data_IF_835190647689
#
_entry.id   IF_835190647689
#
_cell.length_a   1.000
_cell.length_b   1.000
_cell.length_c   1.000
_cell.angle_alpha   90.00
_cell.angle_beta   90.00
_cell.angle_gamma   90.00
#
_symmetry.space_group_name_H-M   'P 1'
#
loop_
_entity.id
_entity.type
_entity.pdbx_description
1 polymer ?
#
# COMPACT_ATOMS: atom_id res chain seq x y z
N UNK A 1 8.40 -22.95 -3.71
CA UNK A 1 8.46 -21.76 -3.68
C UNK A 1 7.25 -20.69 -3.22
N UNK A 2 7.74 -19.33 -3.05
CA UNK A 2 7.02 -18.97 -2.31
C UNK A 2 5.99 -18.39 -3.73
N UNK A 3 4.36 -18.40 -3.34
CA UNK A 3 3.94 -17.92 -4.39
C UNK A 3 3.11 -17.36 -3.50
N UNK A 4 3.05 -15.62 -3.30
CA UNK A 4 2.29 -14.90 -2.60
C UNK A 4 0.93 -13.63 -3.36
N UNK A 5 -0.30 -13.00 -3.13
CA UNK A 5 -0.65 -12.59 -3.69
C UNK A 5 -1.03 -11.01 -2.99
N UNK A 6 -0.02 -10.01 -4.26
CA UNK A 6 -0.45 -8.67 -3.53
C UNK A 6 -1.24 -7.97 -2.87
N UNK A 7 -1.44 -7.48 -1.93
CA UNK A 7 -2.88 -7.03 -1.52
C UNK A 7 -3.12 -5.38 -1.05
N UNK A 8 -2.30 -4.95 -0.45
CA UNK A 8 -2.45 -3.77 -0.30
C UNK A 8 -0.75 -3.20 -0.31
N UNK A 9 -1.31 -1.34 -0.29
CA UNK A 9 0.45 -0.32 -0.13
C UNK A 9 -0.41 0.48 1.07
N UNK A 10 0.22 0.35 1.91
CA UNK A 10 0.06 1.26 3.44
C UNK A 10 0.44 2.58 3.29
N UNK A 11 -0.24 3.98 3.17
CA UNK A 11 0.01 5.29 3.49
C UNK A 11 -0.17 5.73 4.71
N UNK A 12 0.49 6.55 4.95
CA UNK A 12 0.17 7.41 6.30
C UNK A 12 -0.94 9.22 5.36
N UNK A 13 -1.42 9.31 6.04
CA UNK A 13 -2.35 10.13 5.75
C UNK A 13 -2.33 11.30 6.71
N UNK A 14 -2.26 12.83 6.90
CA UNK A 14 -2.24 13.63 7.90
C UNK A 14 -4.04 14.11 8.19
N UNK A 15 -4.88 14.35 6.92
CA UNK A 15 -5.67 14.81 6.93
C UNK A 15 -7.12 13.44 6.19
N UNK A 16 -8.09 13.16 6.82
CA UNK A 16 -8.92 12.38 6.34
C UNK A 16 -9.76 12.94 4.98
N UNK A 17 -10.55 14.21 5.45
CA UNK A 17 -11.17 14.32 4.43
C UNK A 17 -10.42 15.04 3.52
N UNK A 18 -9.47 15.64 3.17
CA UNK A 18 -8.80 16.25 1.84
C UNK A 18 -9.06 14.64 1.35
N UNK A 19 -8.46 13.70 2.11
CA UNK A 19 -7.87 12.16 1.63
C UNK A 19 -8.77 11.51 0.62
N UNK A 20 -10.48 11.41 1.94
CA UNK A 20 -11.54 11.01 1.54
C UNK A 20 -11.89 11.94 0.39
N UNK A 21 -11.76 12.87 -0.19
CA UNK A 21 -12.26 13.36 -1.44
C UNK A 21 -11.34 13.37 -2.31
N UNK A 22 -9.81 12.65 -2.53
CA UNK A 22 -9.00 12.88 -3.34
C UNK A 22 -9.11 11.29 -3.71
N UNK A 23 -9.43 10.30 -2.63
CA UNK A 23 -9.18 9.23 -3.10
C UNK A 23 -11.30 8.56 -3.79
N UNK A 24 -11.69 9.02 -3.33
CA UNK A 24 -13.53 8.43 -3.88
C UNK A 24 -13.78 9.02 -4.91
N UNK A 25 -13.62 10.80 -4.51
CA UNK A 25 -14.20 12.23 -6.05
C UNK A 25 -13.56 12.15 -6.92
N UNK A 26 -11.87 11.92 -6.91
CA UNK A 26 -10.83 11.77 -8.11
C UNK A 26 -10.90 11.01 -8.20
N UNK A 27 -9.95 9.99 -8.20
CA UNK A 27 -9.45 8.79 -8.01
C UNK A 27 -10.69 7.81 -8.52
N UNK A 28 -12.21 7.75 -7.99
CA UNK A 28 -13.02 7.32 -8.14
C UNK A 28 -13.39 5.51 -7.29
N UNK A 29 -12.36 5.77 -6.77
CA UNK A 29 -12.19 4.65 -5.14
C UNK A 29 -13.42 4.35 -4.73
N UNK A 30 -13.32 2.88 -4.12
CA UNK A 30 -15.05 2.49 -3.20
C UNK A 30 -14.42 2.26 -1.81
N UNK A 31 -14.87 3.01 -0.42
CA UNK A 31 -14.09 2.40 0.84
C UNK A 31 -14.72 1.01 0.73
N UNK A 32 -13.68 0.04 1.07
CA UNK A 32 -13.88 -1.02 1.91
C UNK A 32 -14.67 -2.02 2.90
N UNK A 33 -13.64 -0.98 3.86
CA UNK A 33 -13.80 -0.91 5.10
C UNK A 33 -12.85 0.62 6.26
N UNK A 34 -13.55 0.87 7.06
CA UNK A 34 -12.46 2.07 8.05
C UNK A 34 -12.67 1.02 9.31
N UNK A 35 -11.80 1.52 10.08
CA UNK A 35 -11.56 0.72 11.62
C UNK A 35 -11.02 1.32 12.08
N UNK A 36 -11.14 1.69 13.85
CA UNK A 36 -10.55 2.70 14.77
C UNK A 36 -10.01 2.06 15.68
N UNK A 37 -9.05 2.04 15.90
CA UNK A 37 -8.14 1.45 17.23
C UNK A 37 -7.82 2.53 18.21
N UNK A 38 -8.09 2.30 19.87
CA UNK A 38 -7.65 3.17 20.93
C UNK A 38 -6.05 2.98 21.55
N UNK A 39 -5.28 2.53 20.80
CA UNK A 39 -3.81 2.02 21.37
C UNK A 39 -3.25 1.46 19.84
N UNK A 40 -1.83 1.45 19.88
CA UNK A 40 -0.78 1.50 18.33
C UNK A 40 -0.94 -0.62 18.44
N UNK A 41 -0.08 -0.53 17.02
CA UNK A 41 -0.56 -2.06 16.51
C UNK A 41 0.72 -2.81 17.10
N UNK A 42 0.72 -3.84 17.91
CA UNK A 42 2.15 -4.86 17.91
C UNK A 42 3.11 -5.22 16.97
N UNK A 43 2.10 -5.12 15.29
CA UNK A 43 3.66 -4.76 14.51
C UNK A 43 3.59 -3.72 13.75
N UNK A 44 3.20 -2.15 14.67
CA UNK A 44 3.43 -1.34 14.22
C UNK A 44 2.91 -0.83 12.65
N UNK A 45 1.89 -1.37 12.39
CA UNK A 45 0.78 -0.89 11.46
C UNK A 45 0.24 0.65 11.23
N UNK A 46 0.21 1.49 12.49
CA UNK A 46 0.26 3.35 12.28
C UNK A 46 1.63 3.06 12.17
N UNK A 47 2.69 2.47 12.30
CA UNK A 47 4.40 3.58 12.50
C UNK A 47 4.63 3.59 13.92
N UNK A 48 5.64 4.28 14.22
CA UNK A 48 5.86 4.29 15.61
C UNK A 48 4.92 4.87 16.60
N UNK A 49 3.82 4.80 16.67
CA UNK A 49 3.27 6.07 17.44
C UNK A 49 1.79 5.18 18.42
N UNK A 50 1.61 5.11 19.55
CA UNK A 50 1.25 4.51 20.56
C UNK A 50 -0.40 5.49 20.72
N UNK A 51 -0.48 6.30 20.03
CA UNK A 51 -2.00 6.77 20.21
C UNK A 51 -3.09 6.11 19.26
N UNK A 52 -4.20 6.32 19.54
CA UNK A 52 -5.25 6.12 19.05
C UNK A 52 -5.35 6.49 17.30
N UNK A 53 -5.51 5.44 16.44
CA UNK A 53 -5.05 5.73 14.65
C UNK A 53 -6.62 4.75 14.51
N UNK A 54 -6.83 5.39 13.07
CA UNK A 54 -7.94 4.74 12.14
C UNK A 54 -7.43 3.79 11.03
N UNK A 55 -7.45 2.83 10.49
CA UNK A 55 -7.72 2.58 8.68
C UNK A 55 -8.60 1.93 7.78
N UNK A 56 -8.21 2.46 7.11
CA UNK A 56 -9.22 2.59 5.78
C UNK A 56 -8.99 1.84 4.41
N UNK A 57 -9.35 0.70 4.26
CA UNK A 57 -9.18 0.49 3.32
C UNK A 57 -10.19 0.88 1.83
N UNK A 58 -9.38 1.01 1.12
CA UNK A 58 -10.24 1.89 -0.58
C UNK A 58 -9.14 1.65 -1.46
N UNK A 59 -10.28 1.39 -2.62
CA UNK A 59 -9.96 0.55 -3.72
C UNK A 59 -11.18 0.45 -5.05
N UNK A 60 -10.69 -0.23 -5.70
CA UNK A 60 -11.43 -0.25 -6.98
C UNK A 60 -12.56 -1.46 -6.86
N UNK A 61 -11.96 -1.93 -5.97
CA UNK A 61 -12.53 -3.60 -5.55
C UNK A 61 -12.59 -4.01 -4.43
N UNK A 62 -13.18 -5.54 -4.06
CA UNK A 62 -12.70 -6.21 -2.96
C UNK A 62 -10.89 -6.58 -2.68
N UNK A 63 -10.52 -6.27 -1.73
CA UNK A 63 -8.88 -7.08 -1.24
C UNK A 63 -8.47 -8.39 -2.21
N UNK A 64 -9.61 -9.01 -2.07
CA UNK A 64 -9.36 -10.80 -2.56
C UNK A 64 -9.59 -11.10 -3.43
N UNK A 65 -9.71 -9.89 -4.89
CA UNK A 65 -9.25 -9.66 -6.17
C UNK A 65 -8.47 -8.44 -7.07
N UNK A 66 -8.43 -7.17 -5.58
CA UNK A 66 -7.59 -6.27 -6.40
C UNK A 66 -6.53 -5.43 -5.28
N UNK A 67 -5.62 -4.93 -5.95
CA UNK A 67 -4.89 -4.22 -5.12
C UNK A 67 -5.21 -3.01 -4.61
N UNK A 68 -5.72 -3.49 -3.20
CA UNK A 68 -6.08 -1.69 -2.37
C UNK A 68 -5.28 -0.91 -1.88
N UNK A 69 -5.36 0.27 -1.47
CA UNK A 69 -4.99 1.36 -0.40
C UNK A 69 -5.20 1.11 0.79
N UNK A 70 -4.20 1.13 1.87
CA UNK A 70 -4.71 1.21 3.44
C UNK A 70 -3.88 3.28 3.14
N UNK A 71 -5.14 3.51 4.01
CA UNK A 71 -5.00 4.90 4.64
C UNK A 71 -4.92 4.67 6.39
N UNK A 72 -3.73 4.64 6.89
CA UNK A 72 -3.78 4.72 8.11
C UNK A 72 -3.57 6.44 8.67
N UNK A 73 -4.16 6.87 9.44
CA UNK A 73 -4.74 7.97 10.28
C UNK A 73 -4.47 7.97 11.63
N UNK A 74 -3.13 8.63 12.32
CA UNK A 74 -2.64 8.75 13.37
C UNK A 74 -3.56 10.26 14.30
N UNK A 75 -4.48 10.17 14.73
CA UNK A 75 -4.97 11.25 15.60
C UNK A 75 -3.99 12.33 16.44
N UNK A 76 -4.04 13.12 15.69
CA UNK A 76 -3.15 14.39 16.17
C UNK A 76 -1.70 14.82 15.68
N UNK A 77 -1.63 13.96 14.33
CA UNK A 77 -0.55 14.41 13.50
C UNK A 77 -1.00 14.84 12.35
N UNK A 78 -0.92 15.98 11.86
CA UNK A 78 -1.54 16.75 10.75
C UNK A 78 -1.31 16.47 9.56
N UNK A 79 0.62 16.13 9.34
CA UNK A 79 1.46 15.55 8.26
C UNK A 79 2.80 15.10 8.93
N UNK A 80 3.11 14.30 7.53
CA UNK A 80 4.46 13.47 7.45
C UNK A 80 5.33 14.09 6.71
N UNK A 81 6.49 14.23 7.35
CA UNK A 81 7.40 14.74 6.13
C UNK A 81 8.11 13.20 5.15
N UNK A 82 8.10 13.58 3.67
CA UNK A 82 8.35 12.74 2.80
C UNK A 82 9.44 12.56 2.67
N UNK A 83 9.90 11.09 2.29
CA UNK A 83 11.29 10.62 1.93
C UNK A 83 11.38 10.81 0.23
N UNK A 84 12.50 9.91 -0.07
CA UNK A 84 12.71 9.43 -1.87
C UNK A 84 12.57 8.16 -1.77
N UNK A 85 11.72 7.50 -0.49
CA UNK A 85 11.84 6.08 -1.02
C UNK A 85 10.64 5.60 -1.76
N UNK A 86 9.88 6.41 -1.94
CA UNK A 86 8.11 6.00 -2.18
C UNK A 86 8.33 6.76 -3.67
N UNK A 87 8.40 5.73 -4.45
CA UNK A 87 8.22 6.43 -6.08
C UNK A 87 6.79 6.69 -6.74
N UNK A 88 5.96 6.05 -6.70
CA UNK A 88 4.23 6.40 -6.84
C UNK A 88 3.62 5.17 -6.89
N UNK A 89 2.42 5.21 -7.16
CA UNK A 89 1.09 4.13 -7.43
C UNK A 89 0.98 4.98 -9.29
N UNK A 90 0.51 3.45 -10.12
CA UNK A 90 -0.03 3.69 -11.56
C UNK A 90 -1.00 2.80 -11.25
N UNK A 91 -1.94 4.13 -12.06
CA UNK A 91 -3.37 3.73 -12.10
C UNK A 91 -3.48 3.65 -13.94
N UNK A 92 -4.65 2.50 -14.02
CA UNK A 92 -4.91 2.56 -15.85
C UNK A 92 -6.09 2.58 -15.89
N UNK A 93 -6.76 4.30 -16.29
CA UNK A 93 -7.99 4.35 -16.13
C UNK A 93 -8.27 6.12 -16.81
N UNK A 94 -9.19 5.44 -17.95
CA UNK A 94 -9.42 6.81 -18.45
C UNK A 94 -10.41 7.61 -17.83
N UNK A 95 -10.98 7.01 -16.77
CA UNK A 95 -12.27 7.46 -16.02
C UNK A 95 -11.59 8.44 -14.69
N UNK A 96 -10.77 8.43 -14.39
CA UNK A 96 -9.95 9.04 -12.92
C UNK A 96 -9.15 10.21 -13.62
N UNK A 97 -9.05 10.42 -15.24
CA UNK A 97 -8.50 11.50 -15.66
C UNK A 97 -10.25 12.51 -16.10
N UNK A 98 -10.90 11.99 -16.10
CA UNK A 98 -11.95 12.78 -16.51
C UNK A 98 -12.99 13.08 -15.02
N UNK A 99 -12.75 12.17 -13.89
CA UNK A 99 -13.18 12.79 -12.86
C UNK A 99 -11.99 13.50 -12.34
N UNK A 100 -11.02 13.96 -12.49
CA UNK A 100 -10.13 14.69 -12.21
C UNK A 100 -10.29 16.12 -12.34
N UNK A 101 -10.49 15.82 -14.09
CA UNK A 101 -10.79 17.48 -15.17
C UNK A 101 -12.44 18.10 -14.81
N UNK A 102 -13.24 17.26 -13.97
CA UNK A 102 -14.66 17.86 -13.94
C UNK A 102 -14.81 18.41 -11.98
N UNK A 103 -13.62 18.00 -11.21
CA UNK A 103 -13.63 17.92 -9.92
C UNK A 103 -12.38 19.40 -10.11
N UNK A 104 -12.08 20.11 -11.04
CA UNK A 104 -10.80 20.82 -11.37
C UNK A 104 -9.59 20.34 -10.37
N UNK A 105 -9.26 18.97 -9.97
CA UNK A 105 -8.23 18.40 -9.36
C UNK A 105 -6.77 18.79 -10.13
N UNK A 106 -5.85 19.13 -9.86
CA UNK A 106 -4.78 19.71 -10.03
C UNK A 106 -3.73 18.25 -11.23
N UNK A 107 -3.47 18.08 -12.06
CA UNK A 107 -2.58 17.48 -12.61
C UNK A 107 -1.64 17.40 -13.85
N UNK A 108 -1.27 17.20 -13.95
CA UNK A 108 0.67 17.49 -14.61
C UNK A 108 0.44 16.15 -15.86
N UNK A 109 0.54 16.64 -17.13
CA UNK A 109 0.64 15.80 -18.16
C UNK A 109 2.62 15.49 -18.53
N UNK A 110 2.77 14.12 -18.06
CA UNK A 110 4.37 13.55 -18.11
C UNK A 110 4.22 12.36 -19.37
N UNK A 111 4.52 13.10 -20.44
CA UNK A 111 4.90 12.08 -21.95
C UNK A 111 3.02 11.27 -21.74
N UNK A 112 3.08 10.13 -21.86
CA UNK A 112 1.64 9.45 -22.10
C UNK A 112 0.91 9.45 -20.54
N UNK A 113 1.35 9.94 -19.86
CA UNK A 113 0.28 9.63 -18.96
C UNK A 113 0.34 10.90 -17.72
N UNK A 114 -0.66 10.96 -16.87
CA UNK A 114 -1.07 12.44 -16.06
C UNK A 114 -0.27 11.69 -14.72
N UNK A 115 0.29 12.68 -13.73
CA UNK A 115 0.42 12.90 -12.46
C UNK A 115 -0.37 13.66 -11.65
N UNK A 116 -1.03 12.93 -11.04
CA UNK A 116 -1.75 13.45 -9.36
C UNK A 116 -1.08 13.56 -8.36
N UNK A 117 -1.12 14.42 -7.37
CA UNK A 117 -0.49 14.63 -6.46
C UNK A 117 -1.67 14.23 -5.02
N UNK A 118 -1.57 13.72 -4.27
CA UNK A 118 -2.06 13.19 -3.06
C UNK A 118 -2.32 14.48 -2.23
N UNK A 119 -3.15 14.57 -1.13
CA UNK A 119 -3.06 15.83 -0.06
C UNK A 119 -1.73 15.84 0.67
N UNK A 120 -1.62 14.53 1.02
CA UNK A 120 0.00 14.21 1.47
C UNK A 120 1.38 14.08 0.48
N UNK A 121 0.94 14.37 -0.59
CA UNK A 121 1.87 14.57 -1.10
C UNK A 121 2.54 13.43 -2.30
N UNK A 122 1.88 12.18 -2.54
CA UNK A 122 2.20 11.07 -2.64
C UNK A 122 1.80 11.02 -4.37
N UNK A 123 2.96 10.80 -5.12
CA UNK A 123 2.62 10.59 -6.51
C UNK A 123 1.12 9.23 -7.16
N UNK A 124 0.44 9.90 -7.81
CA UNK A 124 -0.49 8.59 -8.56
C UNK A 124 -0.35 9.08 -10.53
N UNK A 125 0.36 7.84 -10.89
CA UNK A 125 0.56 8.14 -12.19
C UNK A 125 -0.61 7.86 -12.93
N UNK A 126 -1.17 8.49 -13.74
CA UNK A 126 -2.53 7.95 -14.45
C UNK A 126 -2.24 7.60 -15.93
N UNK A 127 -2.92 6.37 -16.74
CA UNK A 127 -2.24 6.50 -17.74
C UNK A 127 -3.77 6.53 -18.72
N UNK A 128 -3.51 7.14 -19.81
CA UNK A 128 -5.36 7.06 -20.71
C UNK A 128 -5.30 5.60 -21.26
N UNK A 129 -5.66 4.17 -20.58
CA UNK A 129 -6.25 2.90 -21.04
C UNK A 129 -6.79 2.95 -20.53
N UNK A 130 -7.69 2.50 -20.67
CA UNK A 130 -8.95 1.14 -20.12
C UNK A 130 -10.05 2.10 -19.34
N UNK A 131 -10.99 1.55 -18.89
CA UNK A 131 -12.11 2.38 -18.10
C UNK A 131 -12.40 1.51 -16.67
N UNK A 132 -12.58 1.79 -16.09
CA UNK A 132 -13.42 1.18 -14.50
C UNK A 132 -14.11 -0.03 -15.23
N UNK A 133 -15.11 0.00 -16.35
CA UNK A 133 -15.92 -0.58 -17.09
C UNK A 133 -14.93 -2.07 -17.14
N UNK A 134 -13.75 -1.93 -17.81
CA UNK A 134 -12.88 -3.04 -17.82
C UNK A 134 -12.50 -3.74 -16.48
N UNK A 135 -13.12 -4.86 -16.17
CA UNK A 135 -12.91 -5.55 -14.69
C UNK A 135 -11.95 -6.39 -14.56
N UNK A 136 -10.63 -5.96 -15.07
CA UNK A 136 -9.38 -5.55 -14.66
C UNK A 136 -9.26 -4.19 -13.53
N UNK A 137 -8.25 -5.52 -12.31
CA UNK A 137 -7.75 -3.95 -11.56
C UNK A 137 -6.54 -3.06 -11.74
N UNK A 138 -7.82 -1.55 -11.90
CA UNK A 138 -6.65 -0.71 -11.99
C UNK A 138 -5.63 0.10 -11.74
N UNK A 139 -5.63 -0.41 -10.58
CA UNK A 139 -4.24 -0.22 -10.07
C UNK A 139 -2.99 -1.10 -10.20
N UNK A 140 -2.16 -1.09 -11.20
CA UNK A 140 -1.24 -1.92 -11.57
C UNK A 140 0.00 -1.75 -11.39
N UNK A 141 0.60 -0.63 -10.04
CA UNK A 141 1.93 -1.01 -10.35
C UNK A 141 2.41 -0.12 -8.86
N UNK A 142 3.03 -0.45 -8.06
CA UNK A 142 3.34 0.32 -6.96
C UNK A 142 5.53 0.69 -7.31
N UNK A 143 5.87 1.78 -7.23
CA UNK A 143 7.20 1.89 -7.74
C UNK A 143 8.28 2.58 -6.16
N UNK A 144 9.04 1.46 -5.83
CA UNK A 144 9.54 1.83 -4.53
C UNK A 144 11.36 2.35 -5.11
N UNK A 145 11.54 3.50 -4.89
CA UNK A 145 13.18 3.51 -4.89
C UNK A 145 13.83 2.78 -4.52
N UNK A 146 15.35 2.38 -4.89
CA UNK A 146 16.48 1.53 -4.39
C UNK A 146 17.68 2.66 -4.37
N UNK A 147 18.87 2.53 -3.30
CA UNK A 147 20.16 2.29 -3.88
C UNK A 147 21.21 1.58 -4.22
N UNK A 148 20.66 0.86 -4.51
CA UNK A 148 21.75 -0.35 -5.52
C UNK A 148 20.60 -1.49 -5.92
N UNK A 149 19.86 -1.66 -7.27
CA UNK A 149 19.32 -2.40 -8.23
C UNK A 149 19.44 -3.55 -8.12
N UNK A 150 20.89 -3.94 -7.71
CA UNK A 150 21.30 -5.92 -8.16
C UNK A 150 21.05 -6.27 -6.62
N UNK A 151 21.20 -5.53 -5.51
CA UNK A 151 21.50 -5.80 -4.32
C UNK A 151 19.16 -6.00 -3.75
N UNK A 152 18.66 -5.34 -4.67
CA UNK A 152 17.35 -5.22 -4.26
C UNK A 152 16.75 -6.01 -5.15
N UNK A 153 17.16 -6.83 -6.50
CA UNK A 153 17.23 -8.03 -7.16
C UNK A 153 17.48 -8.86 -6.34
N UNK A 154 18.38 -9.22 -6.11
CA UNK A 154 18.68 -10.14 -5.39
C UNK A 154 17.60 -10.73 -3.87
N UNK A 155 17.09 -9.53 -3.52
CA UNK A 155 16.16 -9.72 -2.02
C UNK A 155 14.85 -9.87 -3.02
N UNK A 156 14.57 -9.38 -3.68
CA UNK A 156 13.44 -9.52 -4.61
C UNK A 156 12.92 -10.89 -5.14
N UNK A 157 13.53 -11.00 -5.95
CA UNK A 157 13.83 -12.13 -7.13
C UNK A 157 14.47 -13.29 -6.52
N UNK A 158 15.82 -13.18 -5.69
CA UNK A 158 16.14 -14.73 -5.69
C UNK A 158 15.56 -15.24 -3.96
N UNK A 159 15.40 -13.94 -2.89
CA UNK A 159 15.46 -14.21 -1.84
C UNK A 159 13.74 -14.43 -1.76
N UNK A 160 12.70 -13.11 -2.06
CA UNK A 160 11.45 -13.57 -1.81
C UNK A 160 11.24 -13.93 -3.07
N UNK A 161 11.62 -14.45 -4.17
CA UNK A 161 10.99 -15.47 -5.41
C UNK A 161 10.26 -14.87 -6.43
N UNK A 162 10.01 -13.26 -6.31
CA UNK A 162 9.16 -12.61 -6.85
C UNK A 162 9.78 -12.99 -8.73
N UNK A 163 8.94 -13.26 -9.53
CA UNK A 163 9.54 -13.41 -11.24
C UNK A 163 9.94 -11.59 -11.26
N UNK A 164 11.00 -11.65 -12.48
CA UNK A 164 11.37 -10.35 -12.89
C UNK A 164 10.72 -10.67 -14.19
N UNK A 165 10.08 -9.35 -14.95
CA UNK A 165 8.90 -9.19 -15.99
C UNK A 165 9.85 -8.27 -17.34
N UNK A 166 10.39 -7.15 -16.18
CA UNK A 166 11.48 -6.42 -16.76
C UNK A 166 12.56 -6.10 -16.47
N UNK A 167 13.56 -5.70 -16.98
CA UNK A 167 14.67 -4.87 -16.56
C UNK A 167 15.38 -3.84 -17.84
N UNK A 168 15.83 -2.84 -16.90
CA UNK A 168 16.99 -1.84 -17.26
C UNK A 168 17.70 -1.79 -16.64
N UNK A 169 18.89 -0.71 -16.99
CA UNK A 169 19.72 -0.32 -16.44
C UNK A 169 19.64 0.45 -14.81
N UNK A 170 18.25 1.04 -14.71
CA UNK A 170 18.00 1.94 -13.49
C UNK A 170 16.73 1.33 -13.06
N UNK A 171 16.19 0.13 -13.63
CA UNK A 171 15.20 -0.03 -13.19
C UNK A 171 14.35 -1.64 -13.12
N UNK A 172 13.68 -2.58 -12.16
CA UNK A 172 13.21 -3.66 -12.44
C UNK A 172 11.78 -3.67 -11.97
N UNK A 173 10.95 -4.92 -13.01
CA UNK A 173 9.76 -4.82 -12.63
C UNK A 173 9.55 -6.39 -12.10
N UNK A 174 8.91 -6.83 -11.20
CA UNK A 174 8.90 -7.67 -10.91
C UNK A 174 7.16 -8.30 -10.40
N UNK A 175 6.90 -9.48 -10.47
CA UNK A 175 5.66 -10.07 -10.06
C UNK A 175 5.17 -10.89 -9.17
N UNK A 176 4.35 -11.53 -9.07
CA UNK A 176 3.99 -13.32 -7.90
C UNK A 176 3.74 -14.16 -9.26
N UNK A 177 2.81 -13.32 -9.89
CA UNK A 177 1.49 -13.80 -10.79
C UNK A 177 1.62 -13.20 -12.19
N UNK A 178 2.02 -13.72 -13.32
CA UNK A 178 1.79 -13.22 -14.96
C UNK A 178 0.46 -12.25 -14.96
N UNK A 179 0.14 -11.12 -15.74
CA UNK A 179 -0.55 -10.30 -15.65
C UNK A 179 -1.54 -9.81 -14.42
N UNK A 180 -0.63 -9.91 -13.29
CA UNK A 180 -1.13 -9.16 -12.31
C UNK A 180 -0.41 -8.03 -11.65
N UNK A 181 -0.26 -7.44 -10.07
CA UNK A 181 0.43 -6.28 -9.78
C UNK A 181 1.32 -6.41 -9.54
N UNK A 182 2.15 -5.06 -10.39
CA UNK A 182 3.73 -4.91 -10.40
C UNK A 182 4.13 -4.42 -9.34
N UNK A 183 5.74 -4.94 -8.98
CA UNK A 183 6.71 -4.02 -7.93
C UNK A 183 7.40 -3.57 -8.56
N UNK A 184 7.54 -2.07 -8.80
CA UNK A 184 9.15 -1.70 -10.16
C UNK A 184 10.05 -0.75 -9.15
N UNK A 185 11.05 -1.77 -8.78
CA UNK A 185 12.11 -0.90 -8.17
C UNK A 185 12.87 0.16 -8.95
N UNK A 186 12.89 1.12 -8.91
CA UNK A 186 14.48 2.28 -9.47
C UNK A 186 15.08 3.05 -8.37
N UNK A 187 16.29 2.61 -9.26
CA UNK A 187 17.40 2.67 -8.57
C UNK A 187 17.63 4.61 -8.84
N UNK A 188 17.92 5.35 -7.49
CA UNK A 188 17.82 6.95 -7.68
C UNK A 188 19.31 6.87 -6.99
N UNK A 189 19.93 8.23 -7.87
CA UNK A 189 21.48 8.54 -7.37
C UNK A 189 21.45 9.27 -5.66
N UNK A 190 22.63 8.62 -4.85
CA UNK A 190 22.36 9.12 -3.51
C UNK A 190 21.40 8.50 -2.58
N UNK A 191 21.66 8.49 -1.24
CA UNK A 191 21.26 7.96 -0.15
C UNK A 191 19.63 7.90 -0.12
N UNK A 192 18.87 6.55 0.09
CA UNK A 192 17.61 6.85 0.34
C UNK A 192 16.98 6.87 1.80
N UNK A 193 15.86 7.48 1.79
CA UNK A 193 14.95 8.42 3.33
C UNK A 193 14.15 8.51 3.09
N UNK A 194 13.82 7.30 3.91
CA UNK A 194 12.37 7.45 4.28
C UNK A 194 11.72 8.39 5.32
N UNK A 195 12.42 9.04 5.77
CA UNK A 195 11.49 10.01 6.24
C UNK A 195 10.78 9.77 7.45
N UNK A 196 9.20 10.35 7.48
CA UNK A 196 8.21 9.84 8.32
C UNK A 196 7.17 9.15 7.28
N UNK A 197 6.99 9.57 6.16
CA UNK A 197 5.79 9.39 5.72
C UNK A 197 6.09 7.68 4.92
N UNK A 198 7.01 6.62 5.34
CA UNK A 198 7.24 5.53 4.90
C UNK A 198 5.93 4.42 5.19
N UNK A 199 5.40 3.75 3.70
CA UNK A 199 4.66 2.87 3.91
C UNK A 199 4.90 1.69 4.05
N UNK A 200 4.40 0.42 3.43
CA UNK A 200 4.51 -0.67 4.07
C UNK A 200 3.38 -1.48 2.79
N UNK A 201 4.39 -2.52 2.27
CA UNK A 201 3.70 -3.13 0.83
C UNK A 201 3.26 -4.58 2.03
N UNK A 202 2.19 -5.26 1.43
CA UNK A 202 1.44 -6.17 2.09
C UNK A 202 1.23 -7.42 0.83
N UNK A 203 1.71 -8.67 1.37
CA UNK A 203 1.39 -9.91 0.61
C UNK A 203 0.73 -10.83 1.17
N UNK A 204 -0.42 -11.80 0.87
CA UNK A 204 -0.95 -12.71 1.28
C UNK A 204 -0.07 -14.34 0.98
N UNK A 205 0.20 -15.13 1.78
CA UNK A 205 0.44 -16.04 1.70
C UNK A 205 0.17 -17.34 2.21
N UNK A 206 -0.42 -18.78 1.84
CA UNK A 206 -0.37 -19.63 2.84
C UNK A 206 -0.28 -19.48 4.27
N UNK A 207 -0.87 -19.58 5.36
CA UNK A 207 -0.87 -20.13 6.58
C UNK A 207 0.79 -20.73 6.60
N UNK A 208 0.81 -22.21 6.13
CA UNK A 208 2.14 -23.38 6.48
C UNK A 208 3.12 -22.67 5.42
N UNK A 209 2.66 -21.10 4.67
CA UNK A 209 3.90 -20.92 3.78
C UNK A 209 5.11 -19.86 4.54
N UNK A 210 4.40 -19.41 5.77
CA UNK A 210 5.53 -18.02 6.68
C UNK A 210 6.19 -18.38 7.26
N UNK A 211 6.43 -20.04 8.14
CA UNK A 211 7.59 -20.56 8.49
C UNK A 211 8.78 -20.62 7.47
N UNK A 212 8.71 -21.09 6.48
CA UNK A 212 9.44 -21.46 5.32
C UNK A 212 10.40 -19.89 4.73
N UNK A 213 9.15 -18.76 4.86
CA UNK A 213 9.54 -17.27 5.00
C UNK A 213 10.49 -17.45 5.83
N UNK A 214 10.07 -17.42 7.04
CA UNK A 214 10.94 -16.93 8.18
C UNK A 214 12.43 -17.54 8.06
N UNK A 215 12.70 -18.86 8.38
CA UNK A 215 13.56 -19.27 7.92
C UNK A 215 14.46 -18.93 6.78
N UNK A 216 13.75 -18.65 5.66
CA UNK A 216 14.72 -18.07 4.20
C UNK A 216 15.25 -17.01 4.70
N UNK A 217 14.44 -15.62 5.17
CA UNK A 217 15.13 -14.20 5.39
C UNK A 217 16.25 -14.95 7.24
N UNK A 218 16.05 -15.59 7.60
CA UNK A 218 16.90 -15.69 8.38
C UNK A 218 18.72 -16.19 7.91
N UNK A 219 18.20 -17.55 6.88
CA UNK A 219 19.17 -18.01 6.11
C UNK A 219 19.71 -17.55 5.77
N UNK A 220 19.51 -16.06 4.83
CA UNK A 220 20.11 -15.38 4.18
C UNK A 220 20.43 -13.74 4.84
N UNK A 221 20.30 -13.82 6.36
CA UNK A 221 20.77 -12.69 7.23
C UNK A 221 20.04 -11.19 6.61
N UNK A 222 19.26 -11.81 6.17
CA UNK A 222 18.05 -9.99 5.79
C UNK A 222 16.75 -10.23 7.24
N UNK A 223 16.50 -8.60 7.04
CA UNK A 223 16.39 -7.92 8.51
C UNK A 223 14.38 -8.49 8.39
N UNK A 224 14.48 -9.19 9.79
CA UNK A 224 13.01 -9.18 10.05
C UNK A 224 12.79 -8.04 11.35
N UNK A 225 11.48 -7.50 10.80
CA UNK A 225 11.30 -6.46 11.80
C UNK A 225 10.21 -6.80 13.21
N UNK A 226 9.17 -7.70 12.46
CA UNK A 226 8.60 -8.24 13.54
C UNK A 226 8.57 -9.63 13.26
N UNK A 227 9.08 -10.48 14.33
CA UNK A 227 8.65 -12.03 13.84
C UNK A 227 7.02 -12.17 13.70
N UNK A 228 6.90 -13.67 13.31
CA UNK A 228 6.01 -14.50 13.47
C UNK A 228 4.83 -13.60 14.40
N UNK A 229 3.64 -13.56 14.33
CA UNK A 229 2.84 -12.83 15.61
C UNK A 229 1.54 -12.83 15.01
N UNK A 230 0.54 -13.58 16.16
CA UNK A 230 -0.92 -13.03 15.70
C UNK A 230 -1.42 -11.87 15.91
N UNK A 231 -2.05 -11.41 15.11
CA UNK A 231 -3.18 -9.84 15.78
C UNK A 231 -4.18 -10.43 15.61
N UNK A 232 -4.78 -9.82 16.83
CA UNK A 232 -6.38 -10.19 16.65
C UNK A 232 -6.97 -9.07 16.47
N UNK A 233 -8.05 -9.01 15.60
CA UNK A 233 -8.67 -7.84 15.46
C UNK A 233 -10.20 -7.99 16.07
N UNK A 234 -10.63 -7.33 17.02
CA UNK A 234 -11.80 -7.74 17.93
C UNK A 234 -12.98 -7.54 16.95
N UNK A 235 -13.80 -8.46 17.20
CA UNK A 235 -15.14 -9.03 16.34
C UNK A 235 -14.58 -9.03 14.91
N UNK A 236 -14.03 -9.29 14.52
CA UNK A 236 -13.47 -10.06 13.10
C UNK A 236 -12.75 -10.97 12.93
N UNK A 237 -11.18 -11.28 13.01
CA UNK A 237 -10.69 -12.34 12.58
C UNK A 237 -9.25 -12.11 13.11
N UNK A 238 -8.18 -13.13 13.80
CA UNK A 238 -6.69 -13.12 13.81
C UNK A 238 -6.33 -13.71 12.63
N UNK A 239 -5.14 -12.69 12.31
CA UNK A 239 -4.24 -12.90 11.19
C UNK A 239 -3.21 -13.33 11.94
N UNK A 240 -1.82 -13.91 11.39
CA UNK A 240 -0.76 -14.43 11.57
C UNK A 240 0.27 -13.56 10.33
N UNK A 241 0.95 -12.69 11.38
CA UNK A 241 1.99 -11.86 10.09
C UNK A 241 3.43 -11.74 10.66
N UNK A 242 4.01 -11.89 9.70
CA UNK A 242 5.41 -11.35 9.46
C UNK A 242 6.35 -9.86 8.79
N UNK A 243 6.63 -9.56 9.38
CA UNK A 243 6.89 -8.00 8.72
C UNK A 243 8.78 -8.32 8.89
N UNK A 244 8.84 -7.67 7.12
CA UNK A 244 10.55 -8.12 6.82
C UNK A 244 10.94 -6.51 6.54
N UNK A 245 11.92 -6.47 6.30
CA UNK A 245 12.46 -4.65 5.50
C UNK A 245 14.02 -5.60 4.59
N UNK A 246 13.17 -4.31 2.98
CA UNK A 246 14.17 -5.29 2.04
C UNK A 246 15.67 -4.48 2.61
N UNK A 247 16.90 -4.52 1.33
CA UNK A 247 18.15 -3.72 1.34
C UNK A 247 18.07 -2.39 2.13
N UNK A 248 17.14 -1.51 1.40
CA UNK A 248 17.34 -0.17 1.53
C UNK A 248 15.60 -0.03 3.10
N UNK A 249 15.05 -0.43 3.50
CA UNK A 249 14.62 -0.99 4.45
C UNK A 249 13.10 -0.50 4.23
N UNK A 250 12.28 -1.06 2.79
CA UNK A 250 11.42 -0.96 2.43
C UNK A 250 10.17 -2.19 3.52
N UNK A 251 9.19 -1.91 3.99
CA UNK A 251 8.72 -2.56 4.87
C UNK A 251 7.49 -3.59 4.44
N UNK A 252 7.39 -4.70 4.42
CA UNK A 252 7.01 -5.88 3.55
C UNK A 252 6.18 -6.74 4.34
N UNK A 253 4.99 -6.93 4.41
CA UNK A 253 4.03 -7.84 5.21
C UNK A 253 3.58 -8.68 4.40
N UNK A 254 4.18 -10.17 5.41
CA UNK A 254 3.50 -11.17 4.85
C UNK A 254 2.36 -11.80 5.79
N UNK A 255 0.69 -11.63 5.57
CA UNK A 255 -0.15 -12.07 6.10
C UNK A 255 -0.74 -13.44 5.72
N UNK A 256 -1.08 -14.28 6.60
CA UNK A 256 -2.07 -15.39 6.42
C UNK A 256 -3.09 -15.41 5.57
N UNK A 257 -3.04 -16.52 4.51
CA UNK A 257 -4.17 -15.96 3.36
C UNK A 257 -5.45 -16.25 3.83
N UNK A 258 -5.53 -17.59 5.09
CA UNK A 258 -6.83 -17.99 5.58
C UNK A 258 -7.55 -16.61 6.33
N UNK A 259 -6.60 -16.19 7.47
CA UNK A 259 -7.59 -14.91 8.83
C UNK A 259 -7.66 -14.00 8.10
N UNK A 260 -6.70 -13.59 6.52
CA UNK A 260 -6.92 -12.18 5.71
C UNK A 260 -7.93 -12.15 4.97
N UNK A 261 -8.65 -13.75 4.78
CA UNK A 261 -9.72 -13.53 3.45
C UNK A 261 -11.05 -13.86 4.59
N UNK A 262 -10.41 -13.61 5.97
CA UNK A 262 -12.24 -13.20 6.99
C UNK A 262 -11.92 -11.68 7.25
N UNK A 263 -10.83 -11.27 7.18
CA UNK A 263 -10.59 -10.30 7.68
C UNK A 263 -11.05 -8.95 6.63
N UNK A 264 -10.73 -9.28 5.77
CA UNK A 264 -10.80 -8.29 4.71
C UNK A 264 -12.11 -8.78 3.98
N UNK A 265 -13.14 -8.96 4.54
CA UNK A 265 -13.96 -8.63 3.40
C UNK A 265 -15.07 -7.43 3.47
N UNK A 266 -15.59 -7.21 2.67
CA UNK A 266 -16.25 -5.36 2.27
C UNK A 266 -17.40 -5.66 3.04
N UNK A 267 -16.78 -4.17 4.07
CA UNK A 267 -18.24 -3.73 5.01
C UNK A 267 -18.80 -2.70 4.20
N UNK A 268 -20.26 -2.87 4.23
CA UNK A 268 -21.20 -2.26 3.21
C UNK A 268 -21.47 -0.81 4.18
N UNK A 269 -21.05 -0.52 5.96
CA UNK A 269 -20.92 0.63 6.43
C UNK A 269 -20.11 1.16 6.57
N UNK A 270 -18.60 0.52 5.80
CA UNK A 270 -17.63 1.50 5.63
C UNK A 270 -17.28 2.76 5.13
N UNK A 271 -18.01 2.96 4.28
CA UNK A 271 -17.68 4.49 4.04
C UNK A 271 -18.78 5.72 4.77
N UNK A 272 -19.44 5.28 5.49
CA UNK A 272 -20.81 5.81 6.32
C UNK A 272 -20.09 6.03 7.76
N UNK A 273 -18.87 5.19 8.23
CA UNK A 273 -17.84 5.19 9.34
C UNK A 273 -16.94 6.39 8.99
N UNK A 274 -16.70 6.10 7.85
CA UNK A 274 -15.19 7.07 7.61
C UNK A 274 -15.76 8.59 7.69
N UNK A 275 -17.15 8.83 7.11
CA UNK A 275 -17.99 10.08 6.62
C UNK A 275 -18.51 10.44 8.56
N UNK A 276 -18.75 9.19 9.66
CA UNK A 276 -18.89 9.63 11.03
C UNK A 276 -17.44 9.87 11.66
N UNK A 277 -16.62 9.71 11.32
CA UNK A 277 -14.98 9.53 12.22
C UNK A 277 -14.50 11.35 11.49
N UNK A 278 -14.90 11.39 10.65
CA UNK A 278 -14.42 12.55 9.98
C UNK A 278 -15.30 13.59 10.46
N UNK A 279 -16.41 13.80 10.43
CA UNK A 279 -17.20 14.61 11.37
C UNK A 279 -16.85 15.16 13.24
N UNK A 280 -16.15 13.59 13.54
CA UNK A 280 -15.75 13.74 14.72
C UNK A 280 -14.38 13.92 15.60
N UNK A 281 -13.39 14.46 14.47
CA UNK A 281 -12.17 14.31 14.19
C UNK A 281 -12.74 16.09 15.27
N UNK A 282 -11.69 16.17 16.79
CA UNK A 282 -11.26 17.10 17.33
C UNK A 282 -9.76 18.02 16.37
N UNK A 283 -9.50 16.82 15.63
CA UNK A 283 -8.25 17.49 15.00
C UNK A 283 -7.82 17.79 13.73
N UNK A 284 -9.25 17.54 13.15
CA UNK A 284 -9.41 18.59 11.42
C UNK A 284 -10.37 19.61 11.51
N UNK A 285 -9.55 20.61 10.99
CA UNK A 285 -10.57 21.99 10.65
C UNK A 285 -11.70 21.54 9.80
N UNK A 286 -12.79 21.51 9.44
CA UNK A 286 -13.59 20.87 8.27
C UNK A 286 -13.60 22.24 7.56
#
# INVERSE_FOLDING_TARGET
MISARALHYVFKIGNRAKNAHFFRDVLGMQVLRHEEFTQGCDAACNGPYDNRWSKTMIGYGPESSHFVLELTYNYGVKEYALGNDFGGVTIRSTDVIERAKRVNYPMTQEGNQFVLISPDGYKFFVTNEGGLADKSDPVRKVTLNCTDLNRSVQYWHETLQMKQIARNDSSVQLTYHDGGFVLELVQIPGPLDRAKAYGRIAFAVPFELQPKIDERIQQSKNTILTPLISLDTPGKATVRVIILADPDGHEICFVDEEGFSELSQVDPTGDGQLDKYIKKDPFQEV
#
